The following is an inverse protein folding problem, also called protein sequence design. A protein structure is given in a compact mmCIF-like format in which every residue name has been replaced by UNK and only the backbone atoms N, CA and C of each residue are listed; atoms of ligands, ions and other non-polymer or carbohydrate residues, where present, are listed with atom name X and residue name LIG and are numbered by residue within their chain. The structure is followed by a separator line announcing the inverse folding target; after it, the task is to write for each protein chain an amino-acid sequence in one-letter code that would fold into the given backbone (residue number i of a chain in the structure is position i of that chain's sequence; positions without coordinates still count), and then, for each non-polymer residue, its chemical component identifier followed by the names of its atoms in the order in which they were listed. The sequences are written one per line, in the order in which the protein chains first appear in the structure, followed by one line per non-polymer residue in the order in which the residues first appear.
data_IF_134646470267
#
_entry.id   IF_134646470267
#
_cell.length_a   1.000
_cell.length_b   1.000
_cell.length_c   1.000
_cell.angle_alpha   90.00
_cell.angle_beta   90.00
_cell.angle_gamma   90.00
#
_symmetry.space_group_name_H-M   'P 1'
#
loop_
_entity.id
_entity.type
_entity.pdbx_description
1 polymer ?
#
# COMPACT_ATOMS: atom_id res chain seq x y z
N UNK A 1 -31.82 -3.66 22.47
CA UNK A 1 -31.76 -2.36 21.53
C UNK A 1 -31.06 -2.44 20.67
N UNK A 2 -31.17 -1.70 19.27
CA UNK A 2 -30.75 -1.71 18.12
C UNK A 2 -29.23 -1.32 18.27
N UNK A 3 -28.63 -2.56 18.34
CA UNK A 3 -26.65 -2.29 18.35
C UNK A 3 -26.29 -0.90 17.67
N UNK A 4 -25.26 -0.17 18.35
CA UNK A 4 -24.62 1.39 17.76
C UNK A 4 -23.67 0.62 16.38
N UNK A 5 -23.78 1.47 15.52
CA UNK A 5 -23.24 1.48 14.39
C UNK A 5 -21.96 2.06 14.42
N UNK A 6 -21.09 1.41 14.08
CA UNK A 6 -19.42 2.00 14.11
C UNK A 6 -19.02 1.67 12.38
N UNK A 7 -18.82 2.47 12.11
CA UNK A 7 -17.99 2.72 10.51
C UNK A 7 -16.31 3.26 10.79
N UNK A 8 -15.79 2.32 10.12
CA UNK A 8 -14.25 2.28 9.92
C UNK A 8 -13.89 2.88 8.83
N UNK A 9 -13.41 3.75 8.32
CA UNK A 9 -12.70 3.79 6.87
C UNK A 9 -11.59 3.88 6.89
N UNK A 10 -11.11 2.80 5.72
CA UNK A 10 -9.69 2.36 6.04
C UNK A 10 -9.38 1.14 6.43
N UNK A 11 -8.41 -0.01 5.53
CA UNK A 11 -8.07 -1.21 6.46
C UNK A 11 -6.44 -1.21 6.63
N UNK A 12 -6.12 -0.13 6.89
CA UNK A 12 -4.55 0.37 7.32
C UNK A 12 -4.90 0.12 8.98
N UNK A 13 -3.56 0.31 9.31
CA UNK A 13 -3.02 -0.24 10.93
C UNK A 13 -4.48 0.09 11.61
N UNK A 14 -4.96 1.60 11.35
CA UNK A 14 -5.52 2.30 12.60
C UNK A 14 -7.04 1.47 12.71
N UNK A 15 -7.37 1.57 11.12
CA UNK A 15 -9.02 0.98 10.58
C UNK A 15 -8.77 -0.65 11.43
N UNK A 16 -7.95 -1.35 11.01
CA UNK A 16 -7.91 -2.89 10.84
C UNK A 16 -7.58 -3.07 13.05
N UNK A 17 -6.57 -2.71 13.10
CA UNK A 17 -6.70 -2.74 14.79
C UNK A 17 -7.80 -1.48 15.66
N UNK A 18 -8.78 -1.19 14.90
CA UNK A 18 -9.78 -0.39 15.76
C UNK A 18 -10.70 -1.85 15.54
N UNK A 19 -10.75 -2.72 14.72
CA UNK A 19 -11.79 -3.19 14.30
C UNK A 19 -11.34 -4.59 15.17
N UNK A 20 -10.53 -4.68 15.26
CA UNK A 20 -9.83 -5.79 15.94
C UNK A 20 -10.16 -5.71 17.43
N UNK A 21 -9.97 -4.20 18.16
CA UNK A 21 -10.53 -3.85 19.16
C UNK A 21 -11.88 -3.78 20.09
N UNK A 22 -12.87 -3.72 19.07
CA UNK A 22 -14.11 -3.75 19.26
C UNK A 22 -14.66 -5.08 18.54
N UNK A 23 -13.99 -6.45 18.90
CA UNK A 23 -14.53 -7.22 18.77
C UNK A 23 -15.77 -8.00 19.68
N UNK A 24 -15.20 -7.65 21.40
CA UNK A 24 -16.25 -7.81 21.97
C UNK A 24 -17.03 -6.92 22.31
N UNK A 25 -16.96 -5.97 21.66
CA UNK A 25 -17.80 -4.59 22.30
C UNK A 25 -19.64 -5.02 21.61
N UNK A 26 -20.34 -4.58 21.95
CA UNK A 26 -21.65 -4.55 21.58
C UNK A 26 -22.40 -3.99 20.88
N UNK A 27 -21.60 -3.50 19.26
CA UNK A 27 -21.91 -2.89 18.63
C UNK A 27 -21.65 -3.33 16.99
N UNK A 28 -22.12 -2.78 16.22
CA UNK A 28 -22.55 -3.43 14.69
C UNK A 28 -21.15 -2.68 14.04
N UNK A 29 -19.81 -3.47 13.78
CA UNK A 29 -18.77 -2.78 12.52
C UNK A 29 -18.90 -2.36 11.19
N UNK A 30 -18.76 -1.61 10.51
CA UNK A 30 -18.67 -1.55 9.40
C UNK A 30 -17.49 -1.12 8.52
N UNK A 31 -16.36 -2.04 8.17
CA UNK A 31 -15.11 -1.37 8.03
C UNK A 31 -15.30 -1.20 6.47
N UNK A 32 -15.27 -0.38 5.76
CA UNK A 32 -14.65 0.18 4.12
C UNK A 32 -13.86 0.79 3.94
N UNK A 33 -13.15 -0.03 3.05
CA UNK A 33 -11.78 0.24 2.57
C UNK A 33 -11.66 0.28 1.31
N UNK A 34 -10.76 0.91 0.04
CA UNK A 34 -10.82 0.67 -1.29
C UNK A 34 -10.23 -0.53 -1.46
N UNK A 35 -9.05 -1.02 -0.90
CA UNK A 35 -8.58 -2.85 -1.29
C UNK A 35 -8.99 -3.87 0.03
N UNK A 36 -9.06 -4.93 -1.07
CA UNK A 36 -9.62 -6.40 0.21
C UNK A 36 -8.42 -6.93 1.13
N UNK A 37 -7.08 -6.27 1.30
CA UNK A 37 -6.48 -6.67 1.92
C UNK A 37 -5.83 -5.82 3.15
N UNK A 38 -5.66 -5.82 4.23
CA UNK A 38 -4.36 -5.45 5.35
C UNK A 38 -2.71 -5.04 4.64
N UNK A 39 -2.19 -4.09 4.50
CA UNK A 39 -1.16 -4.18 3.90
C UNK A 39 -0.04 -3.29 4.98
N UNK A 40 0.77 -4.27 4.99
CA UNK A 40 1.77 -4.11 6.22
C UNK A 40 3.07 -3.25 5.52
N UNK A 41 3.09 -2.26 4.97
CA UNK A 41 3.65 -1.11 4.61
C UNK A 41 5.11 -1.17 5.32
N UNK A 42 5.96 -1.41 6.78
CA UNK A 42 7.10 -1.73 6.62
C UNK A 42 7.93 -2.54 5.93
N UNK A 43 7.52 -3.84 5.64
CA UNK A 43 8.24 -4.50 4.32
C UNK A 43 7.91 -4.32 3.17
N UNK A 44 7.41 -2.98 2.60
CA UNK A 44 7.04 -3.15 1.27
C UNK A 44 8.19 -3.28 0.25
N UNK A 45 8.99 -2.53 1.21
CA UNK A 45 10.77 -2.67 0.45
C UNK A 45 11.26 -3.72 -0.16
N UNK A 46 10.76 -4.68 0.60
CA UNK A 46 11.32 -6.01 0.60
C UNK A 46 10.41 -6.59 -0.87
N UNK A 47 9.45 -6.07 -0.91
CA UNK A 47 8.13 -6.65 -2.12
C UNK A 47 9.36 -6.13 -3.71
N UNK A 48 9.39 -4.52 -2.89
CA UNK A 48 10.00 -3.70 -4.14
C UNK A 48 11.32 -4.02 -4.95
N UNK A 49 12.14 -4.70 -3.78
CA UNK A 49 13.27 -5.99 -4.24
C UNK A 49 13.13 -7.35 -4.47
N UNK A 50 12.10 -7.70 -4.39
CA UNK A 50 11.91 -8.80 -5.06
C UNK A 50 12.31 -10.00 -3.75
N UNK A 51 12.14 -9.75 -2.78
CA UNK A 51 12.73 -10.65 -1.50
C UNK A 51 11.49 -11.38 -1.07
N UNK A 52 10.46 -10.57 -0.91
CA UNK A 52 9.17 -10.98 -0.57
C UNK A 52 8.08 -10.85 -1.46
N UNK A 53 7.01 -11.79 -1.28
CA UNK A 53 6.10 -11.76 -2.32
C UNK A 53 5.15 -11.24 -2.11
N UNK A 54 3.92 -10.37 -2.38
CA UNK A 54 3.06 -8.89 -1.98
C UNK A 54 2.38 -10.10 -0.63
N UNK A 55 1.33 -11.42 -1.13
CA UNK A 55 0.66 -11.65 -0.60
C UNK A 55 1.45 -12.51 0.85
N UNK A 56 2.89 -12.16 1.07
CA UNK A 56 2.97 -12.55 2.78
C UNK A 56 2.81 -11.42 3.62
N UNK A 57 2.79 -10.24 2.72
CA UNK A 57 3.16 -8.36 3.47
C UNK A 57 1.15 -8.02 3.69
N UNK A 58 0.47 -8.52 2.35
CA UNK A 58 -1.00 -8.00 2.22
C UNK A 58 -2.37 -8.99 2.47
N UNK A 59 -2.40 -9.64 3.85
CA UNK A 59 -3.39 -10.64 3.84
C UNK A 59 -4.45 -10.14 3.85
N UNK A 60 -5.82 -10.64 3.48
CA UNK A 60 -7.06 -10.44 2.86
C UNK A 60 -7.58 -10.03 4.15
N UNK A 61 -8.11 -8.62 4.58
CA UNK A 61 -8.78 -8.25 5.54
C UNK A 61 -9.96 -8.90 6.00
N UNK A 62 -10.66 -9.59 5.58
CA UNK A 62 -11.66 -10.70 5.80
C UNK A 62 -10.95 -11.75 6.48
N UNK A 63 -10.20 -12.87 5.81
CA UNK A 63 -9.33 -13.19 6.74
C UNK A 63 -8.73 -13.09 8.10
N UNK A 64 -8.12 -11.81 8.06
CA UNK A 64 -7.80 -11.23 9.48
C UNK A 64 -8.90 -10.95 10.62
N UNK A 65 -10.08 -10.66 9.79
CA UNK A 65 -11.06 -10.43 10.70
C UNK A 65 -12.26 -11.83 10.67
N UNK A 66 -12.04 -12.71 10.48
CA UNK A 66 -12.89 -13.99 9.94
C UNK A 66 -13.65 -14.46 11.53
N UNK A 67 -12.97 -13.98 12.52
CA UNK A 67 -13.28 -14.63 13.76
C UNK A 67 -14.46 -13.25 14.27
N UNK A 68 -14.39 -12.07 13.60
CA UNK A 68 -14.89 -10.91 14.50
C UNK A 68 -16.38 -10.93 14.12
N UNK A 69 -17.16 -11.39 14.99
CA UNK A 69 -18.85 -11.79 14.02
C UNK A 69 -19.49 -10.19 14.61
N UNK A 70 -18.70 -9.81 14.80
CA UNK A 70 -19.77 -8.46 14.62
C UNK A 70 -19.01 -7.20 13.89
N UNK A 71 -18.21 -7.76 13.16
CA UNK A 71 -17.64 -6.77 11.65
C UNK A 71 -18.01 -7.07 10.58
N UNK A 72 -18.21 -6.50 9.64
CA UNK A 72 -18.57 -6.38 8.45
C UNK A 72 -17.46 -5.87 7.60
N UNK A 73 -17.02 -6.67 6.52
CA UNK A 73 -15.60 -5.90 5.58
C UNK A 73 -16.58 -5.44 4.11
N UNK A 74 -16.51 -4.10 3.84
CA UNK A 74 -17.09 -3.58 2.74
C UNK A 74 -15.95 -3.65 1.38
N UNK A 75 -15.07 -3.46 0.45
CA UNK A 75 -14.52 -3.26 -0.44
C UNK A 75 -15.20 -1.93 -1.44
N UNK A 76 -15.12 -0.79 -1.17
CA UNK A 76 -15.37 0.29 -1.70
C UNK A 76 -14.52 1.59 -1.18
N UNK A 77 -14.53 2.72 -2.29
CA UNK A 77 -13.53 4.31 -2.22
C UNK A 77 -14.78 4.59 -1.90
N UNK A 78 -14.39 4.99 0.13
CA UNK A 78 -15.54 6.30 0.28
C UNK A 78 -14.80 7.73 -0.36
N UNK A 79 -16.15 8.18 -0.69
CA UNK A 79 -16.33 9.16 -1.65
C UNK A 79 -16.82 10.80 -0.86
N UNK A 80 -17.69 10.22 -0.10
CA UNK A 80 -17.96 11.41 1.10
C UNK A 80 -18.68 11.25 2.34
N UNK A 81 -18.77 11.76 3.33
CA UNK A 81 -19.29 11.60 4.81
C UNK A 81 -19.98 12.90 5.21
N UNK A 82 -21.18 12.63 5.17
CA UNK A 82 -22.25 14.22 6.16
C UNK A 82 -22.13 13.61 7.58
N UNK A 83 -21.80 14.77 7.68
CA UNK A 83 -21.77 14.71 9.54
C UNK A 83 -22.99 15.03 10.18
N UNK A 84 -23.93 15.34 9.59
CA UNK A 84 -25.28 16.06 9.81
C UNK A 84 -26.40 15.09 9.78
N UNK A 85 -26.36 14.05 8.56
CA UNK A 85 -26.97 12.97 8.74
C UNK A 85 -26.41 11.83 9.07
N UNK A 86 -25.14 11.96 9.30
CA UNK A 86 -24.28 10.57 10.17
C UNK A 86 -24.20 9.15 9.07
N UNK A 87 -24.18 9.82 7.60
CA UNK A 87 -23.71 9.07 6.47
C UNK A 87 -21.87 8.89 5.79
N UNK A 88 -21.80 7.43 5.33
CA UNK A 88 -21.02 7.61 4.77
C UNK A 88 -20.93 7.07 3.25
N UNK A 89 -20.63 7.68 2.31
CA UNK A 89 -21.21 7.40 0.96
C UNK A 89 -19.69 6.97 0.14
N UNK A 90 -20.00 5.51 -0.40
CA UNK A 90 -18.71 4.86 -0.78
C UNK A 90 -19.48 4.15 -2.49
N UNK A 91 -17.98 3.77 -2.71
CA UNK A 91 -18.42 3.32 -4.15
C UNK A 91 -18.04 2.13 -4.46
N UNK A 92 -18.46 1.00 -4.70
CA UNK A 92 -17.73 0.24 -5.31
C UNK A 92 -18.13 -0.49 -7.07
N UNK A 93 -17.17 -0.18 -7.39
CA UNK A 93 -17.46 -0.52 -9.13
C UNK A 93 -18.33 1.04 -9.54
N UNK A 94 -19.19 0.82 -10.61
CA UNK A 94 -20.42 1.75 -10.94
C UNK A 94 -21.57 1.66 -9.58
N UNK A 95 -21.49 0.96 -8.64
CA UNK A 95 -22.68 1.13 -7.64
C UNK A 95 -22.18 2.40 -6.23
N UNK A 96 -22.75 3.17 -5.86
CA UNK A 96 -22.47 4.33 -4.68
C UNK A 96 -23.34 3.40 -3.57
N UNK A 97 -23.22 3.16 -2.48
CA UNK A 97 -23.99 3.08 -1.19
C UNK A 97 -23.69 4.05 -0.11
N UNK A 98 -24.85 4.68 0.46
CA UNK A 98 -24.79 5.49 1.47
C UNK A 98 -24.82 4.76 2.90
N UNK A 99 -23.62 4.51 3.89
CA UNK A 99 -23.53 3.61 4.78
C UNK A 99 -23.97 4.43 5.94
N UNK A 100 -24.97 4.29 6.91
CA UNK A 100 -25.02 5.41 8.12
C UNK A 100 -24.41 5.03 9.11
N UNK A 101 -24.23 5.96 10.15
CA UNK A 101 -23.17 5.38 11.47
C UNK A 101 -23.83 6.14 12.68
N UNK A 102 -23.57 5.64 14.13
CA UNK A 102 -23.70 6.26 14.93
C UNK A 102 -22.51 7.17 15.62
N UNK A 103 -20.91 6.23 14.99
CA UNK A 103 -20.02 6.80 15.41
C UNK A 103 -19.15 6.09 13.73
N UNK A 104 -17.90 6.85 14.18
CA UNK A 104 -16.91 7.19 12.59
C UNK A 104 -15.87 6.99 13.06
N UNK A 105 -15.16 6.15 12.44
CA UNK A 105 -13.56 6.25 12.74
C UNK A 105 -13.08 6.25 11.59
N UNK A 106 -12.18 7.60 11.41
CA UNK A 106 -11.74 8.09 9.78
C UNK A 106 -10.33 7.53 10.00
N UNK A 107 -10.13 6.29 9.24
CA UNK A 107 -8.29 5.50 9.29
C UNK A 107 -8.08 5.70 8.00
N UNK A 108 -8.35 6.44 7.02
CA UNK A 108 -8.15 6.25 5.44
C UNK A 108 -6.66 6.47 5.09
N UNK A 109 -5.66 6.70 6.03
CA UNK A 109 -4.04 7.14 6.26
C UNK A 109 -4.31 8.36 4.80
N UNK A 110 -2.99 8.17 4.45
CA UNK A 110 -2.67 9.62 3.75
C UNK A 110 -1.71 8.75 2.14
N UNK A 111 -2.33 9.40 1.15
CA UNK A 111 -1.33 9.85 -0.19
C UNK A 111 0.08 9.72 -0.22
N UNK A 112 0.42 9.67 -1.69
CA UNK A 112 1.75 10.33 -1.94
C UNK A 112 1.88 11.93 -1.76
N UNK A 113 2.74 12.48 -1.90
CA UNK A 113 2.72 13.94 -1.78
C UNK A 113 4.21 14.24 -2.70
N UNK A 114 4.02 15.04 -3.93
CA UNK A 114 4.64 15.41 -4.55
C UNK A 114 5.48 17.07 -4.41
N UNK A 115 4.92 17.28 -3.10
CA UNK A 115 5.35 19.01 -3.08
C UNK A 115 4.87 19.86 -4.09
N UNK A 116 3.63 20.10 -4.82
CA UNK A 116 3.20 20.45 -5.65
C UNK A 116 3.72 20.31 -7.02
N UNK A 117 4.33 19.06 -7.26
CA UNK A 117 5.49 18.57 -8.26
C UNK A 117 4.55 17.15 -9.12
N UNK A 118 3.45 17.32 -9.50
CA UNK A 118 2.27 15.95 -9.68
C UNK A 118 3.62 15.51 -10.72
N UNK A 119 4.01 16.50 -11.93
CA UNK A 119 4.65 15.26 -13.07
C UNK A 119 5.81 14.57 -12.58
N UNK A 120 5.97 14.52 -11.34
CA UNK A 120 7.32 13.76 -10.91
C UNK A 120 6.78 12.73 -10.92
N UNK A 121 5.45 12.33 -10.96
CA UNK A 121 4.63 10.60 -10.45
C UNK A 121 4.91 10.03 -11.36
N UNK A 122 5.34 10.07 -13.14
CA UNK A 122 5.30 9.69 -14.64
C UNK A 122 7.04 8.93 -14.14
N UNK A 123 7.79 9.84 -13.28
CA UNK A 123 9.48 9.19 -13.30
C UNK A 123 9.37 8.60 -11.70
N UNK A 124 9.08 8.85 -10.84
CA UNK A 124 9.17 8.28 -9.65
C UNK A 124 8.18 8.45 -8.62
N UNK A 125 8.02 6.62 -8.76
CA UNK A 125 6.80 6.26 -7.98
C UNK A 125 7.17 6.20 -6.85
N UNK A 126 5.67 6.21 -6.29
CA UNK A 126 5.29 6.05 -5.06
C UNK A 126 5.99 4.83 -4.06
N UNK A 127 5.80 4.08 -2.90
CA UNK A 127 6.23 3.95 -2.51
C UNK A 127 5.18 3.36 -1.08
N UNK A 128 3.40 3.29 -1.11
CA UNK A 128 2.30 3.47 -0.51
C UNK A 128 1.75 1.88 -0.62
N UNK A 129 1.69 1.53 -2.07
CA UNK A 129 1.06 0.31 -2.25
C UNK A 129 1.60 -0.80 -2.58
N UNK A 130 1.14 -1.83 -2.72
CA UNK A 130 1.52 -3.07 -3.35
C UNK A 130 1.76 -2.58 -5.47
N UNK A 131 1.21 -2.03 -5.68
CA UNK A 131 1.39 -1.82 -7.09
C UNK A 131 2.48 -0.83 -7.49
N UNK A 132 2.64 0.18 -6.49
CA UNK A 132 4.05 0.92 -6.41
C UNK A 132 5.64 0.19 -6.34
N UNK A 133 4.92 -1.06 -5.17
CA UNK A 133 6.25 -1.79 -5.35
C UNK A 133 6.53 -2.69 -6.45
N UNK A 134 5.59 -3.28 -7.00
CA UNK A 134 5.54 -4.15 -8.05
C UNK A 134 5.76 -3.37 -9.54
N UNK A 135 5.86 -2.33 -9.57
CA UNK A 135 6.14 -1.18 -10.49
C UNK A 135 7.94 -0.49 -10.24
N UNK A 136 8.08 -0.74 -8.85
CA UNK A 136 9.49 -0.26 -8.89
C UNK A 136 10.80 -1.85 -8.94
N UNK A 137 9.78 -2.75 -8.69
CA UNK A 137 10.79 -3.93 -8.73
C UNK A 137 10.91 -4.40 -10.42
N UNK A 138 9.94 -3.90 -11.30
CA UNK A 138 9.98 -3.75 -12.36
C UNK A 138 10.91 -2.79 -13.14
N UNK A 139 11.14 -2.16 -12.99
CA UNK A 139 12.03 -0.74 -13.38
C UNK A 139 13.16 -0.46 -12.49
N UNK A 140 13.44 -1.57 -11.68
CA UNK A 140 14.80 -1.95 -11.05
C UNK A 140 15.39 -3.02 -12.02
N UNK A 141 14.48 -4.39 -11.61
CA UNK A 141 15.29 -5.40 -12.80
C UNK A 141 15.50 -5.40 -14.29
N UNK A 142 14.27 -4.83 -14.55
CA UNK A 142 14.94 -4.07 -16.07
C UNK A 142 15.59 -3.08 -16.31
N UNK A 143 16.15 -2.62 -15.13
CA UNK A 143 17.79 -1.73 -15.58
C UNK A 143 18.68 -2.77 -15.46
N UNK A 144 18.71 -3.51 -14.63
CA UNK A 144 19.94 -4.40 -14.89
C UNK A 144 19.68 -5.18 -16.10
N UNK A 145 19.10 -6.13 -16.48
CA UNK A 145 18.77 -6.39 -17.69
C UNK A 145 19.08 -5.41 -19.08
N UNK A 146 18.82 -4.24 -19.47
CA UNK A 146 19.26 -3.38 -20.15
C UNK A 146 20.77 -2.97 -20.01
N UNK A 147 21.05 -3.42 -18.89
CA UNK A 147 22.49 -3.15 -18.44
C UNK A 147 23.73 -3.56 -19.26
N UNK A 148 23.04 -5.28 -19.45
CA UNK A 148 23.66 -5.96 -19.80
C UNK A 148 23.96 -6.76 -21.31
N UNK A 149 23.27 -5.64 -21.83
CA UNK A 149 23.49 -5.56 -23.13
C UNK A 149 23.45 -4.16 -23.92
N UNK A 150 23.94 -3.14 -23.14
CA UNK A 150 24.26 -2.08 -23.10
C UNK A 150 25.43 -1.93 -23.73
N UNK A 151 25.49 -0.95 -25.48
CA UNK A 151 26.71 -0.76 -26.09
C UNK A 151 27.66 -0.47 -25.26
N UNK A 152 27.70 0.41 -24.51
CA UNK A 152 28.82 1.40 -23.85
C UNK A 152 28.68 1.54 -22.63
N UNK A 153 29.98 1.53 -21.94
CA UNK A 153 30.10 2.04 -19.98
C UNK A 153 28.97 3.00 -20.03
N UNK A 154 29.55 4.10 -20.66
CA UNK A 154 28.81 5.43 -20.01
C UNK A 154 27.06 5.10 -19.94
N UNK A 155 26.26 4.32 -21.01
CA UNK A 155 25.02 3.96 -20.63
C UNK A 155 24.36 2.74 -19.76
N UNK A 156 25.50 1.79 -19.82
CA UNK A 156 25.60 0.56 -18.49
C UNK A 156 25.13 1.83 -17.26
N UNK A 157 26.50 2.57 -16.89
CA UNK A 157 26.34 3.71 -16.15
C UNK A 157 25.00 3.95 -15.02
N UNK A 158 24.60 4.91 -16.57
CA UNK A 158 22.99 5.63 -16.19
C UNK A 158 22.15 4.75 -15.84
N UNK A 159 22.00 3.28 -16.82
CA UNK A 159 21.00 2.31 -16.22
C UNK A 159 21.29 1.91 -14.88
N UNK A 160 22.11 1.49 -14.15
CA UNK A 160 22.55 1.81 -12.82
C UNK A 160 22.44 2.48 -11.80
N UNK A 161 22.44 3.49 -12.13
CA UNK A 161 22.14 4.57 -11.20
C UNK A 161 20.56 4.72 -10.75
N UNK A 162 20.71 5.06 -9.20
CA UNK A 162 19.38 4.70 -8.87
C UNK A 162 19.17 6.25 -8.32
N UNK A 163 18.19 6.83 -8.31
CA UNK A 163 17.96 8.17 -7.01
C UNK A 163 17.22 7.92 -6.37
N UNK A 164 17.17 7.61 -4.90
CA UNK A 164 15.81 7.86 -4.03
C UNK A 164 15.91 8.74 -2.91
N UNK A 165 14.66 9.75 -3.48
CA UNK A 165 14.69 10.96 -3.41
C UNK A 165 13.52 10.73 -1.56
N UNK A 166 14.63 11.33 -0.33
CA UNK A 166 13.61 11.22 0.71
C UNK A 166 14.49 10.69 1.47
N UNK A 167 15.08 10.60 2.72
CA UNK A 167 16.24 10.17 3.80
C UNK A 167 15.30 9.90 5.38
N UNK A 168 13.82 9.52 5.14
CA UNK A 168 13.30 8.71 6.27
C UNK A 168 12.99 7.28 5.71
N UNK A 169 12.81 6.56 6.86
CA UNK A 169 13.10 4.92 7.27
C UNK A 169 12.67 4.41 6.09
N UNK A 170 11.65 4.66 5.08
CA UNK A 170 11.37 4.04 3.87
C UNK A 170 12.17 4.53 2.55
N UNK A 171 12.96 4.90 2.46
CA UNK A 171 14.20 5.59 1.52
C UNK A 171 15.60 5.37 2.06
N UNK A 172 15.89 5.14 3.54
CA UNK A 172 16.70 4.30 3.70
C UNK A 172 16.97 2.54 3.37
N UNK A 173 15.68 2.29 3.86
CA UNK A 173 15.66 0.96 3.75
C UNK A 173 15.65 0.62 2.02
N UNK A 174 15.00 1.72 1.28
CA UNK A 174 15.31 0.99 -0.21
C UNK A 174 16.64 1.31 -0.66
N UNK A 175 17.46 2.14 -0.42
CA UNK A 175 18.74 2.52 -0.56
C UNK A 175 19.49 1.18 -0.84
N UNK A 176 19.34 1.19 0.93
CA UNK A 176 20.13 -0.24 1.51
C UNK A 176 19.52 -1.44 0.17
N UNK A 177 18.27 -1.46 0.48
CA UNK A 177 18.24 -2.55 -0.81
C UNK A 177 18.47 -2.58 -2.18
N UNK A 178 18.48 -1.83 -2.47
CA UNK A 178 19.23 -1.52 -3.94
C UNK A 178 20.68 -2.01 -3.82
N UNK A 179 21.39 -1.27 -3.11
CA UNK A 179 22.74 -1.88 -2.60
C UNK A 179 23.20 -3.33 -2.44
N UNK A 180 22.45 -4.08 -1.39
CA UNK A 180 22.27 -5.31 -1.56
C UNK A 180 21.91 -6.45 -2.69
N UNK A 181 21.48 -5.70 -3.33
CA UNK A 181 20.37 -6.20 -4.24
C UNK A 181 21.29 -6.63 -5.31
N UNK A 182 22.18 -4.82 -5.80
CA UNK A 182 23.41 -4.82 -6.63
C UNK A 182 24.88 -6.03 -6.13
N UNK A 183 24.85 -5.83 -4.92
CA UNK A 183 25.96 -6.42 -4.24
C UNK A 183 26.04 -7.86 -3.70
N UNK A 184 25.16 -8.37 -3.96
CA UNK A 184 24.54 -9.59 -3.03
C UNK A 184 24.20 -10.38 -4.11
N UNK A 185 22.59 -10.04 -4.26
CA UNK A 185 21.57 -11.25 -4.48
C UNK A 185 21.94 -11.08 -6.11
N UNK A 186 22.49 -10.44 -6.71
CA UNK A 186 22.34 -10.26 -8.63
C UNK A 186 23.88 -10.93 -8.72
N UNK A 187 25.36 -10.98 -8.11
CA UNK A 187 26.30 -10.94 -7.67
C UNK A 187 26.72 -12.44 -8.93
N UNK A 188 27.19 -12.06 -9.88
CA UNK A 188 27.79 -12.92 -11.07
C UNK A 188 26.45 -13.68 -12.03
N UNK A 189 25.24 -13.11 -11.86
CA UNK A 189 24.08 -13.12 -12.68
C UNK A 189 24.39 -12.90 -14.06
N UNK A 190 24.97 -11.16 -14.18
CA UNK A 190 25.18 -10.84 -15.31
C UNK A 190 26.96 -10.94 -15.77
N UNK A 191 26.64 -10.58 -16.70
CA UNK A 191 28.84 -11.22 -17.08
C UNK A 191 29.25 -9.39 -18.09
N UNK A 192 28.39 -8.61 -18.01
CA UNK A 192 28.93 -7.65 -18.68
C UNK A 192 28.61 -6.50 -17.28
N UNK A 193 27.97 -6.35 -16.20
CA UNK A 193 27.78 -5.34 -15.40
C UNK A 193 28.12 -6.44 -13.96
#
# INVERSE_FOLDING_TARGET
MPKQRVVVIGSGFGGLFTAKALRDADVAVTLISKTSHHLFQPLLYQVATGILSEGSIAPATREILRGHRNTTVVTGLVTDIDTEARTVTHRHHDTETTTPYDHLVVAAGAGQSYFGNDHFATYAPGMKTIDDALELRARIFSAFENAEIADSPEERQKLLTFVVVGAGPTGVEMAGQIAELSRVTLRGQFRRI
#
